data_IF_979305397157
#
_entry.id   IF_979305397157
#
_cell.length_a   1.000
_cell.length_b   1.000
_cell.length_c   1.000
_cell.angle_alpha   90.00
_cell.angle_beta   90.00
_cell.angle_gamma   90.00
#
_symmetry.space_group_name_H-M   'P 1'
#
loop_
_entity.id
_entity.type
_entity.pdbx_description
1 polymer ?
#
# COMPACT_ATOMS: atom_id res chain seq x y z
N UNK A 1 -52.08 -24.77 -59.99
CA UNK A 1 -52.78 -24.10 -59.37
C UNK A 1 -52.23 -22.94 -58.36
N UNK A 2 -51.57 -22.39 -59.30
CA UNK A 2 -52.79 -20.65 -59.48
C UNK A 2 -52.84 -20.06 -58.24
N UNK A 3 -52.70 -18.38 -58.27
CA UNK A 3 -52.32 -17.67 -59.45
C UNK A 3 -51.48 -16.32 -58.14
N UNK A 4 -51.09 -15.64 -59.43
CA UNK A 4 -51.02 -14.23 -59.36
C UNK A 4 -51.86 -12.68 -58.37
N UNK A 5 -50.68 -12.24 -57.42
CA UNK A 5 -50.78 -10.84 -57.52
C UNK A 5 -52.48 -9.78 -57.87
N UNK A 6 -52.62 -9.15 -57.03
CA UNK A 6 -52.71 -7.47 -57.49
C UNK A 6 -52.67 -6.54 -56.45
N UNK A 7 -52.20 -5.52 -56.37
CA UNK A 7 -52.40 -3.99 -55.56
C UNK A 7 -53.33 -3.14 -55.21
N UNK A 8 -53.11 -2.43 -54.23
CA UNK A 8 -54.32 -1.24 -53.88
C UNK A 8 -52.71 -0.26 -52.88
N UNK A 9 -52.23 0.72 -53.53
CA UNK A 9 -52.32 1.99 -53.32
C UNK A 9 -53.16 3.00 -52.16
N UNK A 10 -52.34 4.06 -52.10
CA UNK A 10 -52.42 5.21 -51.06
C UNK A 10 -53.41 5.67 -51.41
N UNK A 11 -53.53 6.58 -50.21
CA UNK A 11 -54.40 7.97 -49.78
C UNK A 11 -55.35 7.86 -48.82
N UNK A 12 -55.23 8.42 -48.00
CA UNK A 12 -56.14 9.25 -46.69
C UNK A 12 -57.28 8.48 -45.96
N UNK A 13 -56.88 9.02 -44.30
CA UNK A 13 -57.02 10.33 -43.90
C UNK A 13 -57.08 9.78 -42.16
N UNK A 14 -57.14 10.85 -41.48
CA UNK A 14 -57.09 11.28 -39.64
C UNK A 14 -55.96 10.67 -39.24
N UNK A 15 -54.80 11.73 -38.94
CA UNK A 15 -54.97 13.01 -37.74
C UNK A 15 -55.91 12.42 -36.02
N UNK A 16 -54.26 12.19 -35.61
CA UNK A 16 -55.06 12.76 -34.14
C UNK A 16 -53.66 12.28 -33.04
N UNK A 17 -52.67 13.62 -33.19
CA UNK A 17 -52.26 13.96 -31.92
C UNK A 17 -50.63 13.94 -31.47
N UNK A 18 -50.27 14.68 -32.28
CA UNK A 18 -48.67 14.63 -31.53
C UNK A 18 -49.08 15.44 -29.74
N UNK A 19 -48.90 14.35 -28.86
CA UNK A 19 -48.31 14.39 -27.80
C UNK A 19 -46.38 14.62 -27.68
N UNK A 20 -46.29 15.72 -27.60
CA UNK A 20 -45.13 16.35 -27.22
C UNK A 20 -44.90 15.26 -25.51
N UNK A 21 -44.02 14.38 -25.41
CA UNK A 21 -43.35 13.84 -24.50
C UNK A 21 -42.50 14.71 -23.95
N UNK A 22 -41.69 15.34 -23.00
CA UNK A 22 -40.70 16.28 -23.33
C UNK A 22 -39.85 14.94 -22.38
N UNK A 23 -39.08 14.65 -23.48
CA UNK A 23 -37.62 14.33 -22.36
C UNK A 23 -37.03 14.68 -21.45
N UNK A 24 -37.56 14.72 -20.26
CA UNK A 24 -36.66 14.97 -19.18
C UNK A 24 -35.28 15.22 -19.34
N UNK A 25 -34.70 16.41 -19.94
CA UNK A 25 -33.24 16.49 -19.82
C UNK A 25 -32.53 15.78 -18.96
N UNK A 26 -31.60 15.04 -18.29
CA UNK A 26 -31.22 14.45 -17.11
C UNK A 26 -30.63 16.01 -16.36
N UNK A 27 -31.55 16.14 -15.48
CA UNK A 27 -31.19 16.94 -14.45
C UNK A 27 -29.70 16.48 -14.31
N UNK A 28 -28.43 17.58 -14.07
CA UNK A 28 -27.32 17.45 -13.97
C UNK A 28 -27.10 16.68 -12.93
N UNK A 29 -26.62 15.54 -12.81
CA UNK A 29 -26.18 15.19 -11.61
C UNK A 29 -25.13 15.93 -10.86
N UNK A 30 -25.68 16.97 -9.85
CA UNK A 30 -24.73 17.68 -9.08
C UNK A 30 -23.91 16.48 -8.88
N UNK A 31 -22.89 15.93 -9.00
CA UNK A 31 -21.71 15.09 -8.25
C UNK A 31 -21.50 16.03 -6.94
N UNK A 32 -21.86 15.85 -5.68
CA UNK A 32 -21.46 16.62 -4.34
C UNK A 32 -19.86 15.38 -4.79
N UNK A 33 -19.08 16.31 -5.35
CA UNK A 33 -17.43 16.07 -5.22
C UNK A 33 -16.74 16.11 -3.94
N UNK A 34 -16.16 15.59 -2.80
CA UNK A 34 -15.38 15.82 -1.92
C UNK A 34 -14.70 16.81 -2.30
N UNK A 35 -13.69 16.92 -3.38
CA UNK A 35 -13.07 17.94 -3.80
C UNK A 35 -13.23 18.24 -5.09
N UNK A 36 -13.30 19.39 -5.38
CA UNK A 36 -12.93 20.45 -6.74
C UNK A 36 -11.84 20.72 -7.38
N UNK A 37 -11.62 20.68 -8.06
CA UNK A 37 -10.25 21.70 -9.24
C UNK A 37 -11.25 22.51 -9.97
N UNK A 38 -10.75 24.11 -9.67
CA UNK A 38 -11.34 25.18 -9.76
C UNK A 38 -9.93 25.86 -10.41
N UNK A 39 -10.36 26.12 -12.06
CA UNK A 39 -9.30 26.96 -12.57
C UNK A 39 -9.82 28.32 -12.35
N UNK A 40 -8.29 28.97 -11.89
CA UNK A 40 -8.74 30.37 -11.63
C UNK A 40 -8.30 31.54 -12.70
N UNK A 41 -7.26 30.94 -13.65
CA UNK A 41 -6.85 31.93 -15.08
C UNK A 41 -6.47 30.83 -15.71
N UNK A 42 -6.47 31.44 -16.83
CA UNK A 42 -6.30 31.20 -18.39
C UNK A 42 -7.34 30.71 -19.33
N UNK A 43 -7.19 30.14 -20.37
CA UNK A 43 -8.50 29.93 -21.08
C UNK A 43 -9.26 29.23 -20.41
N UNK A 44 -9.23 28.17 -19.59
CA UNK A 44 -10.36 27.04 -18.55
C UNK A 44 -10.73 28.17 -17.53
N UNK A 45 -10.41 29.37 -17.28
CA UNK A 45 -10.79 30.23 -15.62
C UNK A 45 -12.08 30.07 -15.72
N UNK A 46 -12.39 29.47 -14.64
CA UNK A 46 -14.27 29.57 -13.95
C UNK A 46 -14.37 28.36 -14.04
N UNK A 47 -13.82 27.55 -15.02
CA UNK A 47 -14.14 25.96 -14.90
C UNK A 47 -14.12 25.38 -13.78
N UNK A 48 -14.87 24.41 -13.07
CA UNK A 48 -14.59 23.47 -12.13
C UNK A 48 -14.79 21.71 -12.10
N UNK A 49 -13.74 21.28 -11.98
CA UNK A 49 -13.89 19.94 -12.12
C UNK A 49 -14.13 19.01 -10.55
N UNK A 50 -15.35 18.21 -10.31
CA UNK A 50 -15.41 16.91 -9.74
C UNK A 50 -14.20 15.93 -9.46
N UNK A 51 -13.42 15.82 -8.54
CA UNK A 51 -12.79 14.77 -8.07
C UNK A 51 -12.73 13.90 -7.13
N UNK A 52 -12.93 12.56 -7.60
CA UNK A 52 -13.52 11.71 -6.60
C UNK A 52 -12.30 11.16 -6.01
N UNK A 53 -12.55 10.47 -4.41
CA UNK A 53 -11.21 9.64 -3.79
C UNK A 53 -11.06 8.76 -4.44
N UNK A 54 -9.76 8.26 -4.01
CA UNK A 54 -9.06 7.09 -4.68
C UNK A 54 -9.38 6.74 -6.39
N UNK A 55 -9.01 7.96 -7.01
CA UNK A 55 -8.81 8.48 -7.89
C UNK A 55 -8.11 9.25 -8.59
N UNK A 56 -7.42 9.35 -9.82
CA UNK A 56 -6.53 9.59 -10.57
C UNK A 56 -6.60 10.65 -11.52
N UNK A 57 -6.08 11.73 -12.00
CA UNK A 57 -6.47 12.25 -12.46
C UNK A 57 -5.44 13.52 -13.62
N UNK A 58 -5.67 13.06 -14.94
CA UNK A 58 -4.44 13.75 -15.60
C UNK A 58 -4.98 14.72 -16.11
N UNK A 59 -4.20 15.96 -16.20
CA UNK A 59 -4.92 16.70 -16.90
C UNK A 59 -3.38 17.32 -17.49
N UNK A 60 -4.21 17.82 -19.03
CA UNK A 60 -3.08 18.35 -20.12
C UNK A 60 -3.84 18.92 -20.91
N UNK A 61 -3.51 19.34 -22.07
CA UNK A 61 -3.89 19.68 -23.58
C UNK A 61 -4.45 18.40 -24.61
N UNK A 62 -3.65 17.38 -24.42
CA UNK A 62 -4.35 16.10 -25.23
C UNK A 62 -5.07 15.19 -24.75
N UNK A 63 -6.88 15.59 -25.64
CA UNK A 63 -7.40 14.62 -25.42
C UNK A 63 -7.44 12.78 -25.35
N UNK A 64 -6.65 12.57 -25.97
CA UNK A 64 -6.13 10.88 -25.74
C UNK A 64 -5.49 10.19 -24.57
N UNK A 65 -4.68 11.83 -24.08
CA UNK A 65 -3.36 11.08 -22.64
C UNK A 65 -4.42 12.17 -20.97
N UNK A 66 -5.31 13.36 -21.46
CA UNK A 66 -5.91 13.75 -20.02
C UNK A 66 -7.15 13.54 -19.95
N UNK A 67 -7.15 13.39 -18.68
CA UNK A 67 -8.76 12.60 -18.24
C UNK A 67 -9.37 14.52 -18.22
N UNK A 68 -8.68 15.17 -18.19
CA UNK A 68 -9.03 16.73 -18.02
C UNK A 68 -8.51 17.88 -18.96
N UNK A 69 -9.34 18.20 -19.66
CA UNK A 69 -8.49 18.78 -20.65
C UNK A 69 -8.14 20.18 -21.06
N UNK A 70 -7.20 21.04 -20.35
CA UNK A 70 -7.09 22.55 -20.90
C UNK A 70 -6.48 23.12 -22.00
N UNK A 71 -7.51 23.83 -23.07
CA UNK A 71 -7.28 24.57 -24.24
C UNK A 71 -6.46 25.37 -24.00
N UNK A 72 -4.95 25.14 -23.46
CA UNK A 72 -4.02 26.21 -23.07
C UNK A 72 -2.67 25.68 -23.97
N UNK A 73 -2.22 26.61 -24.89
CA UNK A 73 -0.66 26.37 -25.52
C UNK A 73 0.26 26.76 -24.38
N UNK A 74 0.67 26.63 -23.33
CA UNK A 74 0.94 26.81 -22.53
C UNK A 74 1.17 25.71 -21.44
N UNK A 75 0.03 24.29 -21.57
CA UNK A 75 -0.08 23.35 -21.00
C UNK A 75 0.62 22.32 -22.09
N UNK A 76 1.01 20.99 -21.23
CA UNK A 76 1.93 20.19 -21.78
C UNK A 76 0.87 18.97 -22.42
N UNK A 77 1.06 18.06 -23.50
CA UNK A 77 0.15 16.98 -23.85
C UNK A 77 -0.56 16.59 -22.29
N UNK A 78 0.03 15.61 -21.88
CA UNK A 78 0.54 15.42 -19.86
C UNK A 78 1.12 16.57 -19.29
N UNK A 79 0.66 16.86 -18.43
CA UNK A 79 1.13 18.08 -17.97
C UNK A 79 1.06 17.66 -16.28
N UNK A 80 0.18 17.13 -16.00
CA UNK A 80 -0.06 17.17 -13.74
C UNK A 80 -0.64 15.94 -14.26
N UNK A 81 -0.29 14.87 -13.08
CA UNK A 81 -1.36 13.86 -12.39
C UNK A 81 -1.72 14.83 -11.05
N UNK A 82 -3.37 14.46 -10.68
CA UNK A 82 -3.77 15.13 -9.16
C UNK A 82 -4.16 13.20 -8.56
N UNK A 83 -3.68 12.80 -7.55
CA UNK A 83 -4.67 11.93 -6.91
C UNK A 83 -4.99 12.38 -5.73
N UNK A 84 -6.44 11.88 -5.51
CA UNK A 84 -6.94 12.17 -4.21
C UNK A 84 -6.78 10.93 -3.13
N UNK A 85 -6.14 10.41 -2.25
CA UNK A 85 -6.04 9.25 -1.41
C UNK A 85 -7.57 8.68 -0.60
N UNK A 86 -7.88 7.67 0.13
CA UNK A 86 -8.98 7.64 0.92
C UNK A 86 -8.96 8.37 2.01
N UNK A 87 -7.90 8.87 2.37
CA UNK A 87 -7.97 10.13 3.24
C UNK A 87 -8.11 10.82 2.89
N UNK A 88 -8.47 11.63 2.37
CA UNK A 88 -8.41 13.25 2.13
C UNK A 88 -6.94 13.91 1.56
N UNK A 89 -5.93 12.80 1.42
CA UNK A 89 -4.49 13.28 0.74
C UNK A 89 -4.47 13.90 -0.49
N UNK A 90 -4.38 15.20 -0.91
CA UNK A 90 -3.96 15.05 -2.64
C UNK A 90 -2.41 15.31 -2.50
N UNK A 91 -2.46 14.62 -4.04
CA UNK A 91 -1.01 13.89 -4.38
C UNK A 91 -0.79 14.88 -5.70
N UNK A 92 0.06 15.60 -5.53
CA UNK A 92 0.38 16.35 -7.46
C UNK A 92 1.89 15.75 -7.84
N UNK A 93 1.61 14.95 -9.49
CA UNK A 93 2.83 14.30 -9.79
C UNK A 93 3.02 15.51 -11.14
N UNK A 94 4.34 15.93 -11.67
CA UNK A 94 4.59 16.36 -12.81
C UNK A 94 4.84 15.17 -13.85
N UNK A 95 4.07 15.38 -14.98
CA UNK A 95 3.92 14.38 -15.90
C UNK A 95 5.39 14.85 -17.08
N UNK A 96 6.12 15.52 -16.36
CA UNK A 96 7.31 16.12 -17.48
C UNK A 96 6.77 17.56 -18.36
N UNK A 97 6.21 18.02 -17.74
CA UNK A 97 5.68 19.69 -18.25
C UNK A 97 6.78 20.50 -18.60
N UNK A 98 6.61 21.28 -20.16
CA UNK A 98 8.03 21.97 -20.71
C UNK A 98 7.87 23.20 -19.50
N UNK A 99 6.93 23.54 -19.21
CA UNK A 99 7.08 24.66 -18.15
C UNK A 99 7.45 23.99 -16.60
N UNK A 100 7.21 22.69 -16.10
CA UNK A 100 6.92 22.68 -14.87
C UNK A 100 5.52 22.69 -14.06
N UNK A 101 5.00 22.12 -13.55
CA UNK A 101 3.93 22.28 -12.25
C UNK A 101 4.58 23.24 -11.07
N UNK A 102 3.80 23.51 -10.50
CA UNK A 102 4.03 24.43 -9.62
C UNK A 102 2.78 24.58 -8.76
N UNK A 103 3.05 24.16 -6.94
CA UNK A 103 1.76 24.06 -5.81
C UNK A 103 2.42 25.47 -5.42
N UNK A 104 1.65 26.22 -4.69
CA UNK A 104 2.31 27.56 -4.44
C UNK A 104 3.15 28.27 -4.13
N UNK A 105 3.22 28.36 -5.31
CA UNK A 105 4.63 28.86 -6.39
C UNK A 105 5.96 28.22 -6.20
N UNK A 106 5.94 26.96 -5.83
CA UNK A 106 7.19 26.06 -5.66
C UNK A 106 7.22 25.15 -6.87
N UNK A 107 8.19 24.91 -7.72
CA UNK A 107 8.31 23.90 -9.14
C UNK A 107 8.12 22.63 -8.26
N UNK A 108 7.30 21.71 -8.40
CA UNK A 108 7.15 19.97 -8.34
C UNK A 108 8.50 19.44 -9.15
N UNK A 109 9.55 19.22 -8.79
CA UNK A 109 10.50 18.51 -9.34
C UNK A 109 9.77 16.74 -9.60
N UNK A 110 10.11 16.12 -10.66
CA UNK A 110 10.31 14.42 -11.07
C UNK A 110 10.34 13.87 -9.45
N UNK A 111 9.49 12.94 -9.25
CA UNK A 111 9.76 12.25 -8.26
C UNK A 111 10.93 11.52 -7.88
N UNK A 112 11.24 11.30 -6.38
CA UNK A 112 12.46 11.05 -5.95
C UNK A 112 12.26 9.55 -6.05
N UNK A 113 12.74 8.94 -7.63
CA UNK A 113 12.77 8.15 -8.03
C UNK A 113 14.06 6.84 -7.01
N UNK A 114 13.38 5.57 -6.62
CA UNK A 114 13.96 4.83 -5.45
C UNK A 114 15.65 4.56 -5.99
N UNK A 115 15.99 4.28 -7.39
CA UNK A 115 16.96 4.44 -8.19
C UNK A 115 18.05 5.20 -7.87
N UNK A 116 17.45 6.39 -8.00
CA UNK A 116 18.38 7.77 -7.83
C UNK A 116 18.35 7.78 -6.58
N UNK A 117 17.90 7.68 -5.50
CA UNK A 117 18.57 7.77 -4.29
C UNK A 117 19.65 6.35 -3.61
N UNK A 118 18.91 5.37 -4.04
CA UNK A 118 20.15 4.23 -3.71
C UNK A 118 21.09 4.28 -4.55
N UNK A 119 21.15 4.55 -5.60
CA UNK A 119 22.01 4.75 -6.51
C UNK A 119 23.47 5.76 -6.23
N UNK A 120 22.50 6.80 -5.28
CA UNK A 120 23.95 7.55 -4.65
C UNK A 120 25.00 6.61 -3.54
N UNK A 121 24.39 5.35 -3.24
CA UNK A 121 24.88 4.60 -1.88
C UNK A 121 25.40 3.10 -2.39
N UNK A 122 24.71 2.68 -3.19
CA UNK A 122 25.01 1.46 -3.69
C UNK A 122 25.55 1.47 -5.11
N UNK A 123 26.41 1.11 -5.32
CA UNK A 123 26.92 0.66 -7.26
C UNK A 123 26.16 -0.73 -7.70
N UNK A 124 24.88 -0.51 -8.43
CA UNK A 124 23.85 -0.38 -8.86
C UNK A 124 23.67 -1.12 -10.74
N UNK A 125 23.82 -2.19 -10.60
CA UNK A 125 23.96 -2.93 -12.22
C UNK A 125 22.47 -3.01 -12.96
N UNK A 126 22.09 -2.55 -13.85
CA UNK A 126 21.06 -3.42 -14.44
C UNK A 126 20.65 -5.27 -14.40
N UNK A 127 19.81 -5.25 -14.18
CA UNK A 127 19.42 -6.87 -14.27
C UNK A 127 17.71 -7.21 -14.11
N UNK A 128 17.92 -7.57 -15.93
CA UNK A 128 16.54 -7.04 -16.73
C UNK A 128 15.53 -6.28 -15.89
N UNK A 129 14.57 -6.49 -15.64
CA UNK A 129 13.33 -5.04 -14.88
C UNK A 129 13.96 -4.41 -13.66
N UNK A 130 14.90 -5.07 -12.79
CA UNK A 130 15.48 -4.56 -11.64
C UNK A 130 16.94 -4.28 -11.45
N UNK A 131 17.14 -3.59 -10.55
CA UNK A 131 18.64 -3.49 -10.20
C UNK A 131 19.49 -4.06 -9.34
N UNK A 132 20.98 -4.75 -9.84
CA UNK A 132 21.31 -5.17 -8.27
C UNK A 132 22.62 -4.88 -7.63
N UNK A 133 22.65 -4.59 -6.32
CA UNK A 133 24.10 -4.52 -6.36
C UNK A 133 24.35 -5.05 -4.81
N UNK A 134 25.82 -5.00 -4.13
CA UNK A 134 26.49 -5.54 -2.93
C UNK A 134 25.38 -4.53 -1.83
N UNK A 135 24.99 -5.54 -0.81
CA UNK A 135 24.21 -5.12 -0.38
C UNK A 135 25.20 -4.09 0.94
N UNK A 136 24.41 -2.69 1.35
CA UNK A 136 25.29 -1.79 2.43
C UNK A 136 24.97 -2.37 4.11
N UNK A 137 24.21 -3.42 3.97
CA UNK A 137 23.76 -3.32 5.29
C UNK A 137 24.04 -5.12 5.82
N UNK A 138 25.33 -5.21 5.03
CA UNK A 138 26.04 -6.55 5.50
C UNK A 138 26.75 -7.27 4.87
N UNK A 139 27.66 -7.75 5.17
CA UNK A 139 29.01 -8.23 4.35
C UNK A 139 28.91 -9.42 3.51
N UNK A 140 28.83 -8.93 2.32
CA UNK A 140 28.77 -10.10 1.52
C UNK A 140 29.66 -10.33 0.12
N UNK A 141 30.33 -11.07 -0.85
CA UNK A 141 30.78 -11.06 -1.90
C UNK A 141 30.09 -11.03 -3.15
N UNK A 142 28.93 -11.61 -3.12
CA UNK A 142 28.33 -12.10 -4.24
C UNK A 142 26.51 -11.20 -4.04
N UNK A 143 26.59 -10.25 -4.89
CA UNK A 143 25.25 -9.50 -5.12
C UNK A 143 24.17 -10.07 -4.56
N UNK A 144 23.39 -9.48 -3.88
CA UNK A 144 21.80 -9.95 -2.82
C UNK A 144 21.14 -8.80 -3.02
N UNK A 145 21.46 -7.89 -2.61
CA UNK A 145 20.66 -6.13 -2.67
C UNK A 145 20.21 -6.24 -4.29
N UNK A 146 18.67 -5.89 -4.28
CA UNK A 146 17.67 -5.70 -5.55
C UNK A 146 16.68 -4.55 -5.09
N UNK A 147 16.84 -3.61 -6.26
CA UNK A 147 16.27 -2.60 -6.19
C UNK A 147 15.25 -2.58 -7.29
N UNK A 148 13.78 -2.73 -7.28
CA UNK A 148 12.81 -2.67 -8.02
C UNK A 148 12.03 -1.12 -8.59
N UNK A 149 12.19 -0.61 -9.93
CA UNK A 149 11.94 0.78 -9.62
C UNK A 149 10.37 0.75 -10.05
N UNK A 150 9.77 -0.72 -10.46
CA UNK A 150 8.14 -0.73 -10.97
C UNK A 150 7.44 -0.96 -9.48
N UNK A 151 7.88 -1.26 -8.87
CA UNK A 151 7.15 -1.65 -7.03
C UNK A 151 8.19 -0.41 -6.32
N UNK A 152 8.61 0.02 -6.23
CA UNK A 152 9.54 1.26 -5.86
C UNK A 152 9.73 0.99 -4.49
N UNK A 153 10.53 -0.72 -4.43
CA UNK A 153 11.06 -1.26 -3.29
C UNK A 153 12.40 -1.14 -3.70
N UNK A 154 13.30 -2.16 -2.24
CA UNK A 154 14.42 -2.70 -2.25
C UNK A 154 14.40 -4.12 -1.47
N UNK A 155 14.40 -4.76 -1.85
CA UNK A 155 15.19 -5.95 -0.92
C UNK A 155 16.64 -6.64 -1.10
N UNK A 156 16.64 -6.95 -0.28
CA UNK A 156 18.25 -8.15 0.04
C UNK A 156 18.27 -9.27 0.35
N UNK A 157 17.78 -9.96 -0.37
CA UNK A 157 18.38 -11.51 -0.50
C UNK A 157 19.19 -12.20 0.69
N UNK A 158 20.50 -11.62 0.66
CA UNK A 158 21.22 -12.58 1.70
C UNK A 158 20.83 -12.10 3.23
N UNK A 159 20.34 -11.08 3.85
CA UNK A 159 19.95 -10.26 5.26
C UNK A 159 18.56 -10.06 5.19
N UNK A 160 17.90 -10.26 4.05
CA UNK A 160 16.12 -10.11 4.39
C UNK A 160 15.93 -8.56 4.59
N UNK A 161 16.47 -7.67 4.84
CA UNK A 161 16.04 -6.13 4.82
C UNK A 161 15.93 -5.80 3.63
N UNK A 162 14.76 -4.99 3.60
CA UNK A 162 13.74 -4.43 2.46
C UNK A 162 12.92 -3.45 2.57
N UNK A 163 12.41 -2.62 1.72
CA UNK A 163 11.38 -1.73 2.03
C UNK A 163 11.66 -0.85 0.78
N UNK A 164 11.01 0.64 1.10
CA UNK A 164 10.78 1.64 0.15
C UNK A 164 12.53 2.63 0.12
N UNK A 165 12.29 3.58 0.10
CA UNK A 165 13.54 4.64 -0.41
C UNK A 165 14.06 5.23 1.18
N UNK A 166 12.32 5.72 2.03
CA UNK A 166 12.53 5.60 3.76
C UNK A 166 13.36 4.99 4.30
N UNK A 167 12.58 3.70 4.16
CA UNK A 167 13.70 2.39 5.27
C UNK A 167 15.03 2.54 4.21
N UNK A 168 15.13 2.84 3.50
CA UNK A 168 17.12 2.90 2.83
C UNK A 168 17.72 3.72 3.52
N UNK A 169 17.13 4.91 3.67
CA UNK A 169 17.67 5.99 4.40
C UNK A 169 17.48 6.16 5.94
N UNK A 170 16.43 5.75 6.62
CA UNK A 170 16.59 5.56 7.83
C UNK A 170 18.07 4.36 8.54
N UNK A 171 17.82 3.52 7.56
CA UNK A 171 18.93 2.26 7.98
C UNK A 171 20.05 2.81 7.77
N UNK A 172 20.36 3.43 6.69
CA UNK A 172 22.22 3.69 5.83
C UNK A 172 22.41 4.60 6.52
N UNK A 173 21.59 5.53 7.06
CA UNK A 173 21.88 7.38 7.64
C UNK A 173 22.27 7.14 9.04
N UNK A 174 21.23 5.96 9.77
CA UNK A 174 20.69 6.42 11.04
C UNK A 174 19.51 7.24 11.28
N UNK A 175 19.25 8.09 10.40
CA UNK A 175 18.10 8.88 10.88
C UNK A 175 16.18 8.59 10.89
N UNK A 176 15.66 9.28 11.42
CA UNK A 176 14.50 9.04 11.20
C UNK A 176 13.61 9.50 9.85
N UNK A 177 12.15 8.79 10.48
CA UNK A 177 11.67 8.81 8.71
C UNK A 177 11.14 10.40 9.00
N UNK A 178 10.65 11.55 9.97
CA UNK A 178 10.76 12.80 9.67
C UNK A 178 11.94 13.41 9.11
N UNK A 179 13.04 12.60 9.14
CA UNK A 179 14.35 13.24 8.69
C UNK A 179 14.48 12.86 7.11
N UNK A 180 14.09 11.58 7.19
CA UNK A 180 14.04 10.91 5.45
C UNK A 180 13.12 11.66 4.45
N UNK A 181 11.83 11.81 5.47
CA UNK A 181 10.75 12.90 4.40
C UNK A 181 11.54 14.61 4.04
N UNK A 182 11.82 14.73 5.47
CA UNK A 182 12.87 16.57 5.08
C UNK A 182 14.13 16.36 3.71
N UNK A 183 14.56 14.97 4.18
CA UNK A 183 15.79 15.17 3.13
C UNK A 183 15.41 15.49 1.59
N UNK A 184 14.66 14.05 1.65
CA UNK A 184 13.77 13.95 0.24
C UNK A 184 12.81 14.76 -0.11
N UNK A 185 12.71 15.47 0.59
CA UNK A 185 11.78 16.99 0.51
C UNK A 185 12.48 17.86 -0.47
N UNK A 186 13.59 18.67 0.45
CA UNK A 186 14.99 19.13 0.16
C UNK A 186 15.09 19.06 -1.39
N UNK A 187 15.24 17.78 -1.46
CA UNK A 187 15.95 17.14 -2.66
C UNK A 187 14.84 17.19 -3.81
N UNK A 188 13.90 16.67 -3.69
CA UNK A 188 12.70 16.96 -4.58
C UNK A 188 12.20 18.79 -4.86
N UNK A 189 12.54 19.42 -4.33
CA UNK A 189 12.42 21.10 -4.08
C UNK A 189 10.97 20.63 -3.30
N UNK A 190 10.65 20.35 -2.10
CA UNK A 190 9.41 20.52 -1.35
C UNK A 190 9.78 20.56 -0.38
N UNK A 191 9.16 22.04 0.22
CA UNK A 191 9.78 22.38 1.43
C UNK A 191 8.14 21.38 2.60
N UNK A 192 9.39 20.84 3.27
CA UNK A 192 8.28 19.58 4.40
C UNK A 192 8.28 20.71 5.65
N UNK A 193 7.56 21.13 6.40
CA UNK A 193 7.14 21.69 7.39
C UNK A 193 6.10 20.30 8.21
N UNK A 194 7.51 19.81 8.50
CA UNK A 194 6.91 18.66 9.91
C UNK A 194 6.66 19.30 11.33
N UNK A 195 5.66 19.47 11.99
CA UNK A 195 5.24 20.29 13.31
C UNK A 195 5.91 19.15 13.92
N UNK A 196 6.54 19.64 15.43
CA UNK A 196 6.41 18.44 16.03
C UNK A 196 5.97 17.23 16.56
N UNK A 197 4.22 17.87 16.38
CA UNK A 197 3.38 16.34 16.35
C UNK A 197 3.53 15.29 15.40
N UNK A 198 3.89 16.23 13.95
CA UNK A 198 3.50 14.76 13.10
C UNK A 198 4.76 14.33 13.10
N UNK A 199 6.09 14.58 13.82
CA UNK A 199 7.55 13.73 14.10
C UNK A 199 7.36 13.03 14.93
N UNK A 200 6.72 13.41 16.36
CA UNK A 200 6.50 12.77 17.23
C UNK A 200 5.54 11.44 16.63
N UNK A 201 5.09 11.56 15.78
CA UNK A 201 4.00 10.67 15.54
C UNK A 201 3.92 9.33 14.74
N UNK A 202 5.00 10.15 13.37
CA UNK A 202 5.75 9.06 12.79
C UNK A 202 6.82 8.44 12.93
N UNK A 203 7.87 9.19 14.28
CA UNK A 203 9.05 8.29 15.18
C UNK A 203 8.03 7.16 15.64
N UNK A 204 7.10 7.61 16.74
CA UNK A 204 6.69 6.83 17.23
C UNK A 204 6.06 5.11 16.19
N UNK A 205 5.42 5.65 14.99
CA UNK A 205 4.60 4.30 14.01
C UNK A 205 5.94 3.85 13.60
N UNK A 206 6.81 4.17 13.16
CA UNK A 206 8.44 3.56 12.90
C UNK A 206 8.79 2.65 13.58
N UNK A 207 8.76 3.10 15.27
CA UNK A 207 9.05 2.16 16.31
C UNK A 207 8.44 0.93 16.18
N UNK A 208 7.31 1.59 15.98
CA UNK A 208 6.51 -0.28 16.42
C UNK A 208 6.48 -0.55 15.12
N UNK A 209 6.41 -0.17 13.88
CA UNK A 209 6.74 -1.08 12.65
C UNK A 209 7.80 -2.20 12.70
N UNK A 210 8.87 -1.37 13.27
CA UNK A 210 10.55 -1.82 13.62
C UNK A 210 9.88 -2.98 14.34
N UNK A 211 9.71 -3.22 15.41
CA UNK A 211 9.29 -4.20 16.58
C UNK A 211 8.19 -5.25 15.65
N UNK A 212 7.24 -4.92 15.02
CA UNK A 212 6.58 -5.63 14.03
C UNK A 212 7.49 -6.43 13.31
N UNK A 213 8.10 -5.46 12.23
CA UNK A 213 9.13 -6.47 11.58
C UNK A 213 10.21 -7.52 12.06
N UNK A 214 10.72 -7.15 13.29
CA UNK A 214 11.61 -8.19 14.58
C UNK A 214 10.68 -9.12 14.86
N UNK A 215 9.33 -9.51 14.90
CA UNK A 215 8.62 -9.97 15.64
C UNK A 215 8.07 -11.30 14.49
N UNK A 216 7.75 -10.76 13.11
CA UNK A 216 7.15 -11.52 12.05
C UNK A 216 8.84 -12.43 12.15
N UNK A 217 9.91 -11.67 11.54
CA UNK A 217 11.30 -12.76 11.50
C UNK A 217 11.51 -13.90 12.76
N UNK A 218 11.01 -13.44 13.79
CA UNK A 218 11.44 -14.28 15.15
C UNK A 218 10.21 -15.34 14.91
N UNK A 219 8.84 -15.34 14.29
CA UNK A 219 8.01 -16.25 14.78
C UNK A 219 8.34 -17.14 12.98
N UNK A 220 9.07 -16.52 11.87
CA UNK A 220 9.59 -17.36 10.92
C UNK A 220 10.57 -18.13 11.51
N UNK A 221 11.71 -17.83 12.28
CA UNK A 221 12.65 -18.07 12.81
C UNK A 221 12.25 -19.94 13.56
N UNK A 222 11.37 -19.33 14.59
CA UNK A 222 11.03 -20.45 15.48
C UNK A 222 10.06 -21.54 14.84
N UNK A 223 9.41 -21.39 13.73
CA UNK A 223 8.85 -22.63 12.81
C UNK A 223 9.80 -23.37 12.66
N UNK A 224 11.06 -23.19 11.97
CA UNK A 224 12.17 -23.43 11.23
C UNK A 224 12.86 -24.04 11.84
N UNK A 225 12.56 -23.55 13.27
CA UNK A 225 13.78 -24.54 14.17
C UNK A 225 12.72 -25.66 15.01
N UNK A 226 14.03 -26.19 15.99
CA UNK A 226 13.01 -27.75 16.68
C UNK A 226 11.58 -27.16 17.21
N UNK A 227 11.49 -26.08 17.48
CA UNK A 227 10.20 -25.38 18.31
C UNK A 227 9.03 -25.92 17.37
N UNK A 228 8.93 -25.49 16.22
CA UNK A 228 8.18 -25.35 15.31
C UNK A 228 7.61 -26.72 14.73
N UNK A 229 8.62 -28.15 14.87
CA UNK A 229 7.97 -29.50 14.59
C UNK A 229 6.57 -29.30 14.09
N UNK A 230 5.87 -29.50 15.02
CA UNK A 230 4.33 -30.02 15.67
C UNK A 230 3.64 -28.71 14.86
N UNK A 231 3.88 -27.46 14.61
CA UNK A 231 3.59 -26.29 13.82
C UNK A 231 3.41 -26.97 12.09
N UNK A 232 4.68 -27.09 11.68
CA UNK A 232 5.20 -27.92 10.35
C UNK A 232 4.00 -29.04 9.93
N UNK A 233 4.08 -29.90 10.82
CA UNK A 233 3.61 -31.10 10.65
C UNK A 233 1.98 -30.83 10.55
N UNK A 234 1.47 -29.80 11.59
CA UNK A 234 0.07 -29.16 11.31
C UNK A 234 -0.19 -28.55 10.17
N UNK A 235 0.45 -28.14 9.61
CA UNK A 235 0.53 -27.17 8.16
C UNK A 235 0.38 -27.91 7.02
N UNK A 236 1.50 -29.20 7.35
CA UNK A 236 1.44 -30.24 5.92
C UNK A 236 0.03 -31.16 5.91
N UNK A 237 -0.63 -31.55 7.47
CA UNK A 237 -1.32 -32.66 7.34
C UNK A 237 -3.12 -31.43 6.75
N UNK A 238 -2.68 -29.67 6.24
CA UNK A 238 -3.38 -29.21 5.43
C UNK A 238 -3.02 -28.64 4.20
N UNK A 239 -2.32 -29.54 3.59
CA UNK A 239 -1.93 -29.65 2.54
C UNK A 239 -1.41 -27.99 2.02
N UNK A 240 -0.92 -27.02 3.04
CA UNK A 240 0.32 -26.11 2.96
C UNK A 240 1.54 -26.48 3.06
N UNK A 241 1.98 -25.69 1.28
CA UNK A 241 3.67 -26.84 1.03
C UNK A 241 4.38 -25.33 1.38
N UNK A 242 5.58 -25.76 1.57
CA UNK A 242 6.72 -25.01 2.12
C UNK A 242 7.14 -23.12 0.86
N UNK A 243 6.82 -23.64 0.16
CA UNK A 243 6.43 -22.23 -1.14
C UNK A 243 5.61 -21.18 -0.48
N UNK A 244 4.08 -22.12 -0.21
CA UNK A 244 3.15 -21.20 0.66
C UNK A 244 3.78 -20.69 1.73
N UNK A 245 4.09 -21.67 2.80
CA UNK A 245 4.56 -20.79 3.99
C UNK A 245 5.93 -20.03 3.82
N UNK A 246 6.53 -20.10 2.94
CA UNK A 246 7.90 -19.18 2.66
C UNK A 246 7.02 -17.62 2.24
N UNK A 247 6.24 -18.12 1.27
CA UNK A 247 5.60 -16.44 0.43
C UNK A 247 5.01 -15.70 1.27
N UNK A 248 3.98 -15.91 2.14
CA UNK A 248 2.90 -15.25 2.82
C UNK A 248 4.09 -15.33 4.51
N UNK A 249 5.12 -15.67 4.89
CA UNK A 249 5.84 -15.98 5.79
C UNK A 249 5.70 -16.36 7.17
N UNK A 250 4.78 -17.44 6.93
CA UNK A 250 4.00 -18.02 7.84
C UNK A 250 5.01 -18.76 8.78
N UNK A 251 4.51 -18.48 10.25
CA UNK A 251 5.74 -18.51 11.90
C UNK A 251 4.46 -19.35 12.34
N UNK A 252 5.56 -19.34 13.36
CA UNK A 252 5.06 -20.40 14.96
C UNK A 252 4.98 -19.29 16.26
N UNK A 253 4.31 -18.69 17.08
CA UNK A 253 4.27 -18.22 18.27
C UNK A 253 4.50 -19.74 19.44
N UNK A 254 6.12 -19.74 19.88
CA UNK A 254 5.69 -20.73 20.67
C UNK A 254 5.12 -20.70 22.36
N UNK A 255 4.81 -22.07 22.76
CA UNK A 255 4.07 -22.64 23.81
C UNK A 255 5.05 -21.76 25.18
N UNK A 256 4.93 -20.34 25.18
CA UNK A 256 5.58 -19.74 26.33
C UNK A 256 4.94 -18.54 26.59
N UNK A 257 5.28 -18.30 27.74
CA UNK A 257 4.26 -16.68 28.43
C UNK A 257 4.94 -15.40 28.29
N UNK A 258 5.87 -16.02 27.22
CA UNK A 258 7.09 -14.71 27.69
C UNK A 258 7.87 -14.32 26.52
N UNK A 259 7.83 -15.31 25.53
CA UNK A 259 9.02 -15.60 24.34
C UNK A 259 9.41 -14.34 23.48
N UNK A 260 8.36 -13.64 22.75
CA UNK A 260 8.29 -12.17 22.19
C UNK A 260 8.50 -11.30 23.04
N UNK A 261 7.81 -11.48 24.33
CA UNK A 261 8.40 -10.12 25.20
C UNK A 261 9.96 -10.02 25.64
N UNK A 262 10.58 -11.19 25.81
CA UNK A 262 11.66 -11.42 26.12
C UNK A 262 13.12 -10.96 25.40
N UNK A 263 12.35 -11.85 24.16
CA UNK A 263 13.22 -11.56 23.04
C UNK A 263 13.06 -9.86 22.40
N UNK A 264 12.26 -9.15 22.63
CA UNK A 264 11.73 -7.76 22.20
C UNK A 264 12.37 -6.84 23.54
N UNK A 265 12.33 -7.09 24.18
CA UNK A 265 13.49 -6.56 25.79
C UNK A 265 14.54 -6.96 25.14
N UNK A 266 15.50 -7.94 25.17
CA UNK A 266 16.88 -8.11 24.68
C UNK A 266 17.01 -7.03 23.40
N UNK A 267 16.06 -6.56 22.39
CA UNK A 267 16.84 -6.02 21.77
C UNK A 267 16.42 -4.35 22.00
N UNK A 268 16.25 -4.45 23.29
CA UNK A 268 16.11 -2.98 24.06
C UNK A 268 14.63 -2.41 23.84
N UNK A 269 13.30 -2.60 23.67
CA UNK A 269 11.98 -2.00 23.49
C UNK A 269 11.82 -2.35 24.76
N UNK A 270 10.84 -1.51 24.81
CA UNK A 270 9.74 -0.74 26.25
C UNK A 270 8.83 -1.48 26.20
N UNK A 271 8.07 -2.10 27.54
CA UNK A 271 6.97 -3.08 27.54
C UNK A 271 5.77 -1.86 26.90
N UNK A 272 5.72 -0.70 26.89
CA UNK A 272 4.44 0.19 26.42
C UNK A 272 4.62 -0.01 24.73
N UNK A 273 5.92 0.32 24.01
CA UNK A 273 6.14 0.10 22.68
C UNK A 273 5.85 -1.50 22.24
N UNK A 274 6.10 -2.62 23.17
CA UNK A 274 5.49 -3.68 22.67
C UNK A 274 4.47 -3.79 22.89
N UNK A 275 3.61 -3.62 23.32
CA UNK A 275 1.88 -3.92 23.89
C UNK A 275 0.91 -2.97 23.24
N UNK A 276 1.79 -1.64 22.62
CA UNK A 276 1.51 -0.69 21.37
C UNK A 276 1.22 -1.71 19.82
N UNK A 277 2.57 -2.21 20.09
CA UNK A 277 2.44 -3.23 18.80
C UNK A 277 1.40 -4.48 18.47
N UNK A 278 0.76 -4.80 19.88
CA UNK A 278 -0.36 -5.81 20.49
C UNK A 278 0.57 -6.78 20.03
N UNK A 279 1.62 -7.11 20.67
CA UNK A 279 2.30 -8.17 20.75
C UNK A 279 2.35 -9.21 22.12
N UNK A 280 2.00 -8.11 23.40
CA UNK A 280 2.01 -8.23 24.52
C UNK A 280 0.56 -8.02 24.76
N UNK A 281 -0.34 -8.75 26.27
CA UNK A 281 -1.22 -8.49 26.97
C UNK A 281 -0.88 -7.92 28.35
N UNK A 282 -1.18 -6.52 29.03
CA UNK A 282 -0.88 -6.55 30.29
C UNK A 282 -2.02 -7.29 30.85
N UNK A 283 -1.17 -7.83 32.17
CA UNK A 283 -1.97 -8.94 33.22
C UNK A 283 -2.79 -7.98 34.06
N UNK A 284 -4.10 -8.35 33.94
CA UNK A 284 -5.24 -7.75 34.91
C UNK A 284 -5.29 -7.53 36.27
N UNK A 285 -4.28 -8.66 37.19
CA UNK A 285 -4.23 -8.42 38.22
C UNK A 285 -2.74 -8.37 38.49
N UNK A 286 -1.83 -7.79 39.45
CA UNK A 286 -0.30 -7.65 39.37
C UNK A 286 0.35 -6.97 38.41
N UNK A 287 1.68 -7.33 38.49
CA UNK A 287 2.85 -6.27 37.70
C UNK A 287 2.69 -7.34 36.49
N UNK A 288 3.13 -6.27 35.34
CA UNK A 288 3.62 -7.53 34.36
C UNK A 288 3.11 -7.90 33.13
N UNK A 289 3.29 -8.83 32.04
CA UNK A 289 2.57 -8.58 30.71
C UNK A 289 2.85 -10.12 30.36
N UNK A 290 2.33 -10.48 28.94
CA UNK A 290 2.56 -11.97 28.57
C UNK A 290 1.80 -11.51 27.10
N UNK A 291 3.00 -12.70 26.56
CA UNK A 291 2.72 -13.17 24.97
C UNK A 291 1.21 -12.76 24.50
N UNK A 292 0.97 -11.96 23.50
CA UNK A 292 -0.72 -12.22 22.88
C UNK A 292 -0.57 -13.57 21.99
N UNK A 293 -0.01 -14.24 21.40
CA UNK A 293 0.25 -15.34 20.75
C UNK A 293 1.00 -16.42 21.27
N UNK A 294 0.42 -17.67 21.65
CA UNK A 294 0.97 -18.54 21.91
C UNK A 294 0.45 -19.74 22.11
N UNK A 295 1.11 -20.68 21.22
CA UNK A 295 1.21 -22.04 20.66
C UNK A 295 -0.05 -21.46 19.58
N UNK A 296 0.54 -20.80 18.69
CA UNK A 296 -0.27 -20.87 17.54
C UNK A 296 0.65 -20.30 16.15
N UNK A 297 -0.02 -20.60 15.49
CA UNK A 297 0.29 -20.71 13.67
C UNK A 297 0.25 -18.79 13.45
N UNK A 298 1.17 -18.74 12.96
CA UNK A 298 1.32 -16.88 12.80
C UNK A 298 1.22 -16.50 11.23
N UNK A 299 0.09 -16.16 11.01
CA UNK A 299 0.00 -15.50 9.65
C UNK A 299 0.49 -13.95 9.44
N UNK A 300 1.60 -13.33 8.87
CA UNK A 300 1.35 -12.08 8.89
C UNK A 300 0.58 -11.34 8.30
N UNK A 301 -0.27 -10.19 8.95
CA UNK A 301 -1.08 -9.26 7.91
C UNK A 301 0.13 -8.63 7.13
N UNK A 302 -0.38 -8.45 6.21
CA UNK A 302 0.45 -7.13 5.14
C UNK A 302 0.12 -5.97 4.52
N UNK A 303 1.01 -5.26 4.44
CA UNK A 303 0.26 -3.54 3.56
C UNK A 303 0.44 -4.14 1.80
N UNK A 304 -0.01 -3.11 1.25
CA UNK A 304 0.14 -3.03 -0.45
C UNK A 304 1.60 -3.27 -0.85
N UNK A 305 2.63 -2.80 -0.01
CA UNK A 305 3.87 -2.95 -0.52
C UNK A 305 4.46 -4.07 0.25
N UNK A 306 4.04 -4.96 0.56
CA UNK A 306 4.41 -6.41 1.34
C UNK A 306 5.35 -6.74 2.35
N UNK A 307 5.01 -5.14 3.22
CA UNK A 307 5.59 -4.85 5.05
C UNK A 307 4.47 -5.63 5.72
N UNK A 308 4.87 -6.22 7.07
CA UNK A 308 4.15 -6.83 7.96
C UNK A 308 4.19 -5.68 8.61
N UNK A 309 2.31 -5.46 9.32
CA UNK A 309 1.74 -4.56 9.75
C UNK A 309 1.13 -5.32 11.22
N UNK A 310 0.80 -6.78 11.09
CA UNK A 310 -0.11 -6.88 11.98
C UNK A 310 -0.16 -8.79 12.11
N UNK A 311 -0.65 -9.40 12.67
CA UNK A 311 -0.76 -11.19 12.95
C UNK A 311 -2.20 -11.26 13.24
N UNK A 312 -2.69 -12.43 12.12
CA UNK A 312 -3.26 -13.39 12.39
C UNK A 312 -2.71 -14.76 13.00
N UNK A 313 -3.37 -14.87 14.37
CA UNK A 313 -2.84 -16.12 14.87
C UNK A 313 -4.01 -16.96 15.39
N UNK A 314 -3.49 -18.58 14.67
CA UNK A 314 -4.50 -19.68 14.44
C UNK A 314 -4.23 -20.92 15.76
N UNK A 315 -4.70 -21.05 16.51
CA UNK A 315 -4.61 -22.01 17.60
C UNK A 315 -4.74 -23.17 16.91
N UNK A 316 -3.64 -24.00 17.02
CA UNK A 316 -3.03 -25.72 16.39
C UNK A 316 -2.97 -26.06 18.00
N UNK A 317 -3.74 -27.03 17.93
CA UNK A 317 -3.66 -28.73 19.74
C UNK A 317 -4.25 -28.24 20.56
N UNK A 318 -5.12 -26.96 20.80
CA UNK A 318 -5.70 -27.17 21.74
C UNK A 318 -6.97 -27.56 21.89
N UNK A 319 -7.66 -28.54 22.15
CA UNK A 319 -9.09 -28.74 21.97
C UNK A 319 -10.17 -28.42 23.38
N UNK A 320 -9.46 -27.02 23.68
CA UNK A 320 -10.36 -26.77 25.10
C UNK A 320 -11.11 -24.91 23.80
N UNK A 321 -12.70 -25.31 23.98
CA UNK A 321 -13.74 -25.10 23.28
C UNK A 321 -13.82 -23.36 23.89
N UNK A 322 -12.99 -23.12 25.27
CA UNK A 322 -12.40 -21.59 25.55
C UNK A 322 -11.59 -20.67 24.88
N UNK A 323 -10.44 -21.47 23.94
CA UNK A 323 -9.31 -20.78 23.55
C UNK A 323 -9.65 -20.35 21.84
N UNK A 324 -10.23 -19.48 21.40
CA UNK A 324 -10.63 -19.01 20.58
C UNK A 324 -9.36 -19.49 19.40
N UNK A 325 -10.29 -19.80 18.36
CA UNK A 325 -9.57 -20.55 17.24
C UNK A 325 -8.80 -19.93 16.22
N UNK A 326 -9.24 -18.53 16.32
CA UNK A 326 -8.18 -17.29 15.70
C UNK A 326 -8.24 -16.21 16.59
N UNK A 327 -6.99 -15.24 16.27
CA UNK A 327 -6.98 -14.13 17.62
C UNK A 327 -6.02 -12.96 16.19
N UNK A 328 -6.34 -11.78 16.55
CA UNK A 328 -5.37 -10.84 15.44
C UNK A 328 -5.23 -9.66 16.58
N UNK A 329 -3.81 -9.33 15.79
CA UNK A 329 -3.19 -7.85 16.08
C UNK A 329 -4.51 -6.64 16.89
N UNK A 330 -4.54 -6.13 17.69
CA UNK A 330 -5.26 -5.10 18.15
C UNK A 330 -4.92 -3.77 16.97
N UNK A 331 -5.89 -3.30 16.94
CA UNK A 331 -5.56 -1.40 15.92
C UNK A 331 -4.38 -1.05 16.48
N UNK A 332 -3.47 -0.69 16.08
CA UNK A 332 -2.70 0.48 16.30
C UNK A 332 -1.89 1.33 15.09
N UNK A 333 -1.05 2.05 15.42
CA UNK A 333 -0.72 3.07 14.72
C UNK A 333 -0.08 2.98 13.29
N UNK A 334 -0.32 1.31 12.96
CA UNK A 334 0.58 0.60 11.89
C UNK A 334 -0.34 0.06 11.22
N UNK A 335 -1.21 -0.84 12.16
CA UNK A 335 -2.28 -1.87 11.24
C UNK A 335 -3.62 -1.11 12.00
N UNK A 336 -4.79 -1.18 10.65
CA UNK A 336 -6.35 -1.00 10.63
C UNK A 336 -6.75 -2.35 10.14
N UNK A 337 -7.70 -2.88 10.71
CA UNK A 337 -8.55 -4.00 10.04
C UNK A 337 -9.28 -3.30 8.78
N UNK A 338 -10.03 -2.36 8.81
CA UNK A 338 -10.77 -2.27 7.90
C UNK A 338 -9.74 -1.73 5.83
N UNK A 339 -8.61 -1.83 6.24
CA UNK A 339 -8.02 -1.21 5.21
C UNK A 339 -7.22 -2.30 4.48
N UNK A 340 -6.84 -3.25 4.97
CA UNK A 340 -5.72 -4.40 4.60
C UNK A 340 -6.71 -5.54 4.13
N UNK A 341 -6.43 -5.70 3.25
CA UNK A 341 -6.72 -7.67 2.59
C UNK A 341 -5.61 -8.33 2.44
N UNK A 342 -5.94 -9.49 3.31
CA UNK A 342 -5.02 -10.37 3.40
C UNK A 342 -4.38 -11.41 2.10
N UNK A 343 -3.34 -11.44 1.61
CA UNK A 343 -2.98 -12.08 0.67
C UNK A 343 -2.68 -11.12 -0.25
N UNK A 344 -3.33 -9.43 -0.46
CA UNK A 344 -3.59 -8.46 -1.79
C UNK A 344 -1.91 -8.64 -2.20
N UNK A 345 -1.02 -7.99 -1.59
CA UNK A 345 0.91 -7.97 -2.04
C UNK A 345 0.94 -9.26 -2.87
N UNK A 346 0.46 -10.27 -1.86
CA UNK A 346 1.20 -12.01 -2.74
C UNK A 346 0.56 -11.44 -4.11
N UNK A 347 -0.56 -11.85 -4.26
CA UNK A 347 -2.07 -11.88 -5.40
C UNK A 347 -1.89 -10.58 -6.75
N UNK A 348 -1.49 -9.40 -5.72
CA UNK A 348 -1.49 -8.32 -6.80
C UNK A 348 -1.07 -8.61 -8.56
N UNK A 349 -0.27 -8.91 -8.48
CA UNK A 349 0.35 -9.30 -9.67
C UNK A 349 -0.40 -10.10 -10.88
N UNK A 350 -1.14 -10.87 -9.95
CA UNK A 350 -2.11 -12.13 -10.73
C UNK A 350 -3.37 -11.27 -10.77
N UNK A 351 -3.83 -10.38 -10.43
CA UNK A 351 -5.47 -9.72 -10.28
C UNK A 351 -4.89 -8.67 -11.35
N UNK A 352 -3.54 -8.02 -11.65
CA UNK A 352 -3.71 -7.26 -12.65
C UNK A 352 -3.71 -7.58 -13.72
N UNK A 353 -2.66 -8.97 -13.90
CA UNK A 353 -2.93 -10.08 -15.14
C UNK A 353 -4.30 -10.33 -15.58
N UNK A 354 -4.79 -10.81 -14.99
CA UNK A 354 -6.61 -11.39 -15.09
C UNK A 354 -7.34 -10.78 -15.20
N UNK A 355 -7.36 -9.39 -14.60
CA UNK A 355 -8.50 -8.28 -14.72
C UNK A 355 -9.64 -8.92 -13.96
N UNK A 356 -9.55 -9.67 -12.73
CA UNK A 356 -9.94 -10.60 -11.78
C UNK A 356 -9.41 -10.41 -9.78
N UNK A 357 -10.25 -10.88 -9.28
CA UNK A 357 -10.29 -11.45 -8.06
C UNK A 357 -11.04 -12.39 -7.82
N UNK A 358 -10.57 -13.17 -6.45
CA UNK A 358 -11.62 -14.17 -5.82
C UNK A 358 -11.35 -13.49 -4.42
N UNK A 359 -12.74 -13.25 -3.74
CA UNK A 359 -13.08 -12.99 -2.00
C UNK A 359 -12.77 -14.29 -1.30
N UNK A 360 -11.94 -14.54 -0.16
CA UNK A 360 -12.66 -15.76 0.60
C UNK A 360 -12.74 -15.76 1.68
N UNK A 361 -13.21 -16.28 2.64
CA UNK A 361 -13.52 -16.17 4.09
C UNK A 361 -12.31 -16.85 5.54
#
# INVERSE_FOLDING_TARGET
>A
IEEKASKKSLEDLDETIFEESEEEMPVPLVIESPFILKVVSGPNAGSEFGMEKSKSYIIGKDSTLADIIFADLSVSGQNTKITIDENNNIFIQDLGSKNGTYVNNKQIKEKTNIIGVIGEYVNLKSSGQNYKGLCPFHSEKTPSFTVSPHKNIFHCFGCGVGGNVFNFLMKFKGISFPDAVKMLGERAGIQVNTSKSDRNFAEKRDVIYQIIQKAASAYVKALFSNLGTKAIEYLKGRNIDTGTIKSFKIGYAPERWDAMLSYLKAEGYSNEKIEEAGLIIKKKSGSGYYDRFRNRIIFPIQDNIGRVIGFGGRDFGNNDPNIPKYINTVENTVFHKGRYLYGFNESEQSIRKEGSLFIVE
#
